data_IF_080484875100
#
_entry.id   IF_080484875100
#
_cell.length_a   1.000
_cell.length_b   1.000
_cell.length_c   1.000
_cell.angle_alpha   90.00
_cell.angle_beta   90.00
_cell.angle_gamma   90.00
#
_symmetry.space_group_name_H-M   'P 1'
#
loop_
_entity.id
_entity.type
_entity.pdbx_description
1 polymer ?
#
# COMPACT_ATOMS: atom_id res chain seq x y z
N UNK A 1 -12.13 56.32 -26.10
CA UNK A 1 -12.95 55.31 -26.18
C UNK A 1 -11.65 54.35 -27.08
N UNK A 2 -11.60 53.13 -27.39
CA UNK A 2 -11.47 52.21 -26.25
C UNK A 2 -9.83 51.66 -25.86
N UNK A 3 -9.83 51.44 -24.90
CA UNK A 3 -9.41 49.96 -24.35
C UNK A 3 -8.43 49.15 -24.64
N UNK A 4 -7.34 49.36 -23.44
CA UNK A 4 -5.95 48.72 -23.78
C UNK A 4 -7.13 46.93 -23.21
N UNK A 5 -5.82 45.62 -24.14
CA UNK A 5 -6.11 44.51 -23.73
C UNK A 5 -4.73 43.61 -22.96
N UNK A 6 -4.32 43.97 -22.41
CA UNK A 6 -3.51 43.03 -21.74
C UNK A 6 -3.79 41.65 -21.89
N UNK A 7 -2.69 40.61 -21.89
CA UNK A 7 -3.60 39.39 -22.22
C UNK A 7 -2.30 38.86 -21.70
N UNK A 8 -1.77 38.33 -20.72
CA UNK A 8 -1.95 37.36 -19.83
C UNK A 8 -1.08 36.18 -20.34
N UNK A 9 0.22 36.01 -19.37
CA UNK A 9 0.98 34.85 -19.42
C UNK A 9 1.33 33.73 -20.10
N UNK A 10 1.75 33.83 -20.75
CA UNK A 10 2.13 32.03 -21.22
C UNK A 10 2.41 31.19 -19.65
N UNK A 11 1.38 30.60 -18.93
CA UNK A 11 1.26 29.44 -17.51
C UNK A 11 1.91 28.31 -18.45
N UNK A 12 3.47 28.08 -17.89
CA UNK A 12 4.47 26.74 -18.34
C UNK A 12 3.57 25.86 -17.95
N UNK A 13 2.53 24.89 -17.98
CA UNK A 13 2.55 23.65 -17.85
C UNK A 13 3.62 22.99 -17.73
N UNK A 14 3.93 23.14 -15.97
CA UNK A 14 4.77 21.89 -14.98
C UNK A 14 4.00 20.38 -15.55
N UNK A 15 3.76 19.60 -16.45
CA UNK A 15 3.26 18.20 -16.39
C UNK A 15 4.37 17.65 -15.32
N UNK A 16 4.06 17.35 -14.20
CA UNK A 16 4.25 16.24 -12.97
C UNK A 16 4.14 14.92 -13.98
N UNK A 17 5.12 14.47 -14.84
CA UNK A 17 5.32 13.20 -14.75
C UNK A 17 5.38 12.14 -13.65
N UNK A 18 4.04 12.15 -13.14
CA UNK A 18 4.04 10.98 -12.14
C UNK A 18 4.47 9.82 -12.60
N UNK A 19 6.15 9.08 -11.86
CA UNK A 19 6.63 8.20 -12.30
C UNK A 19 5.51 7.12 -11.63
N UNK A 20 5.13 5.88 -12.83
CA UNK A 20 4.30 4.47 -12.58
C UNK A 20 5.37 4.15 -11.40
N UNK A 21 4.85 3.24 -10.68
CA UNK A 21 4.85 2.70 -9.78
C UNK A 21 5.92 1.23 -10.04
N UNK A 22 7.14 1.77 -9.38
CA UNK A 22 7.92 0.58 -9.81
C UNK A 22 8.36 -0.08 -8.63
N UNK A 23 7.17 -1.18 -8.84
CA UNK A 23 7.05 -2.48 -7.87
C UNK A 23 7.97 -3.04 -7.29
N UNK A 24 9.44 -3.33 -8.30
CA UNK A 24 10.31 -4.04 -8.11
C UNK A 24 11.42 -3.52 -7.15
N UNK A 25 11.28 -1.94 -7.77
CA UNK A 25 12.50 -1.02 -7.32
C UNK A 25 12.30 -0.45 -5.71
N UNK A 26 10.48 -1.01 -5.30
CA UNK A 26 10.28 -0.18 -3.94
C UNK A 26 11.07 -1.34 -2.81
N UNK A 27 11.45 -2.35 -3.29
CA UNK A 27 12.70 -3.31 -1.91
C UNK A 27 13.84 -2.66 -1.91
N UNK A 28 14.15 -1.91 -2.99
CA UNK A 28 15.43 -1.03 -3.30
C UNK A 28 15.54 0.39 -2.25
N UNK A 29 14.19 0.91 -2.74
CA UNK A 29 14.17 2.49 -2.67
C UNK A 29 13.62 2.33 -0.99
N UNK A 30 12.87 1.75 -0.84
CA UNK A 30 12.38 1.66 0.88
C UNK A 30 13.29 1.85 1.89
N UNK A 31 14.67 1.13 2.08
CA UNK A 31 15.41 0.78 3.33
C UNK A 31 16.11 2.68 3.56
N UNK A 32 15.83 3.27 1.45
CA UNK A 32 16.76 4.64 1.93
C UNK A 32 15.59 5.72 2.69
N UNK A 33 14.21 5.48 2.24
CA UNK A 33 13.65 6.57 2.44
C UNK A 33 13.31 6.34 4.12
N UNK A 34 13.33 5.26 5.08
CA UNK A 34 12.61 4.74 6.10
C UNK A 34 14.08 3.84 6.44
N UNK A 35 14.54 4.97 7.38
CA UNK A 35 15.65 4.04 8.21
C UNK A 35 15.43 2.92 9.09
N UNK A 36 15.76 1.79 8.90
CA UNK A 36 15.73 0.43 9.57
C UNK A 36 14.42 -0.04 9.45
N UNK A 37 13.88 0.26 7.84
CA UNK A 37 12.98 -0.89 7.76
C UNK A 37 13.48 -1.88 6.94
N UNK A 38 13.16 -3.43 6.40
CA UNK A 38 13.58 -4.42 6.04
C UNK A 38 12.61 -5.20 5.45
N UNK A 39 12.18 -4.51 3.78
CA UNK A 39 11.51 -5.26 2.81
C UNK A 39 12.05 -6.71 2.81
N UNK A 40 10.61 -7.06 2.68
CA UNK A 40 10.65 -8.89 2.64
C UNK A 40 10.64 -9.06 1.20
N UNK A 41 9.56 -8.06 0.95
CA UNK A 41 8.77 -8.86 -0.63
C UNK A 41 9.06 -7.09 -1.28
N UNK A 42 8.87 -7.10 -2.89
CA UNK A 42 8.22 -6.32 -3.84
C UNK A 42 7.78 -6.48 -4.92
N UNK A 43 7.27 -7.49 -4.86
CA UNK A 43 6.64 -7.92 -6.27
C UNK A 43 4.95 -7.30 -7.14
N UNK A 44 5.08 -7.76 -8.38
CA UNK A 44 3.39 -7.77 -8.57
C UNK A 44 3.03 -8.75 -7.95
N UNK A 45 1.76 -9.16 -7.92
CA UNK A 45 0.75 -9.79 -7.79
C UNK A 45 0.01 -10.38 -9.00
N UNK A 46 -0.16 -10.91 -10.10
CA UNK A 46 -0.94 -11.28 -11.26
C UNK A 46 -2.87 -11.08 -11.03
N UNK A 47 -3.52 -10.52 -11.44
CA UNK A 47 -4.81 -10.70 -11.56
C UNK A 47 -5.25 -12.07 -11.39
N UNK A 48 -6.25 -12.43 -10.55
CA UNK A 48 -7.16 -13.54 -10.58
C UNK A 48 -6.19 -15.01 -10.59
N UNK A 49 -5.27 -14.59 -9.63
CA UNK A 49 -4.42 -15.71 -8.98
C UNK A 49 -4.70 -15.32 -7.56
N UNK A 50 -5.30 -17.13 -6.92
CA UNK A 50 -5.27 -16.46 -5.36
C UNK A 50 -4.25 -16.35 -4.17
N UNK A 51 -4.34 -15.27 -3.54
CA UNK A 51 -3.16 -15.37 -2.68
C UNK A 51 -3.32 -16.31 -1.62
N UNK A 52 -2.15 -16.98 -1.02
CA UNK A 52 -1.89 -17.91 0.11
C UNK A 52 -1.16 -17.23 1.10
N UNK A 53 -1.71 -16.81 2.23
CA UNK A 53 -1.36 -16.60 3.42
C UNK A 53 0.25 -17.52 3.73
N UNK A 54 1.02 -17.19 3.92
CA UNK A 54 2.15 -18.26 4.32
C UNK A 54 2.61 -17.73 5.69
N UNK A 55 2.65 -18.55 6.90
CA UNK A 55 3.32 -17.90 8.00
C UNK A 55 1.76 -17.64 8.77
N UNK A 56 1.23 -16.90 8.44
CA UNK A 56 0.23 -16.03 9.46
C UNK A 56 -1.36 -17.11 9.82
N UNK A 57 -1.03 -17.89 11.37
CA UNK A 57 -2.30 -18.04 11.75
C UNK A 57 -3.08 -17.68 12.16
N UNK A 58 -3.32 -16.55 12.74
CA UNK A 58 -4.26 -15.88 12.76
C UNK A 58 -5.33 -15.46 11.68
N UNK A 59 -4.95 -15.56 10.29
CA UNK A 59 -5.67 -15.56 9.02
C UNK A 59 -5.14 -16.31 8.08
N UNK A 60 -5.01 -17.64 8.50
CA UNK A 60 -4.47 -18.41 7.08
C UNK A 60 -4.95 -18.87 6.15
N UNK A 61 -6.59 -17.98 5.78
CA UNK A 61 -7.49 -18.73 4.73
C UNK A 61 -6.73 -17.66 3.53
N UNK A 62 -7.02 -18.38 2.01
CA UNK A 62 -6.77 -18.09 0.95
C UNK A 62 -7.62 -16.74 0.54
N UNK A 63 -7.61 -15.74 0.07
CA UNK A 63 -7.95 -14.99 -0.55
C UNK A 63 -7.89 -14.89 -2.35
N UNK A 64 -8.70 -15.03 -2.92
CA UNK A 64 -9.38 -15.24 -4.23
C UNK A 64 -9.77 -13.89 -4.50
N UNK A 65 -9.89 -13.68 -5.95
CA UNK A 65 -10.26 -13.05 -6.71
C UNK A 65 -10.14 -11.32 -6.68
N UNK A 66 -8.51 -11.71 -6.44
CA UNK A 66 -7.76 -10.25 -6.32
C UNK A 66 -7.31 -9.43 -7.94
N UNK A 67 -7.46 -8.16 -7.82
CA UNK A 67 -6.61 -8.06 -9.17
C UNK A 67 -5.80 -7.50 -9.26
N UNK A 68 -4.86 -7.21 -10.43
CA UNK A 68 -3.24 -7.34 -10.20
C UNK A 68 -3.03 -5.91 -9.45
N UNK A 69 -1.63 -6.07 -8.50
CA UNK A 69 -1.22 -5.15 -7.29
C UNK A 69 -0.03 -5.17 -7.53
N UNK A 70 0.60 -4.16 -6.95
CA UNK A 70 2.26 -4.43 -6.09
C UNK A 70 1.96 -4.64 -4.42
N UNK A 71 2.55 -5.62 -4.52
CA UNK A 71 2.86 -5.94 -3.24
C UNK A 71 3.97 -5.79 -2.83
N UNK A 72 4.00 -5.14 -1.81
CA UNK A 72 5.17 -4.29 -1.01
C UNK A 72 5.17 -5.28 0.84
N UNK A 73 5.91 -5.80 1.20
CA UNK A 73 5.92 -6.56 2.46
C UNK A 73 7.20 -6.41 3.42
N UNK A 74 7.37 -5.63 4.38
CA UNK A 74 8.31 -5.40 5.13
C UNK A 74 8.24 -5.57 6.65
N UNK A 75 9.75 -5.29 7.42
CA UNK A 75 9.45 -6.03 8.90
C UNK A 75 10.49 -4.32 9.24
N UNK A 76 10.25 -4.28 10.37
CA UNK A 76 10.76 -3.25 11.09
C UNK A 76 10.95 -3.44 12.98
N UNK A 77 12.43 -3.28 13.47
CA UNK A 77 12.52 -3.72 14.59
C UNK A 77 12.35 -2.65 15.50
N UNK A 78 11.06 -2.51 16.60
CA UNK A 78 11.23 -1.75 17.70
C UNK A 78 11.94 -1.92 18.78
N UNK A 79 12.56 -3.06 18.96
CA UNK A 79 13.44 -2.88 20.16
C UNK A 79 14.99 -3.82 19.41
N UNK A 80 15.69 -4.52 20.01
CA UNK A 80 16.49 -5.41 20.28
C UNK A 80 15.94 -6.91 20.10
N UNK A 81 14.41 -6.83 20.98
CA UNK A 81 13.73 -8.24 20.93
C UNK A 81 12.54 -7.93 20.85
N UNK A 82 11.70 -6.69 19.86
CA UNK A 82 10.50 -6.87 19.44
C UNK A 82 10.16 -6.35 17.54
N UNK A 83 9.63 -6.63 17.34
CA UNK A 83 9.52 -6.14 15.69
C UNK A 83 8.45 -6.44 15.15
N UNK A 84 7.68 -5.67 14.14
CA UNK A 84 6.57 -6.12 13.32
C UNK A 84 6.90 -6.34 12.38
N UNK A 85 5.73 -6.74 11.62
CA UNK A 85 5.47 -6.98 9.84
C UNK A 85 4.42 -6.36 9.45
N UNK A 86 4.39 -6.03 8.13
CA UNK A 86 3.38 -5.23 7.51
C UNK A 86 3.42 -5.58 6.29
N UNK A 87 2.21 -5.53 5.44
CA UNK A 87 2.20 -5.65 4.13
C UNK A 87 0.90 -4.20 3.37
N UNK A 88 1.80 -3.82 2.40
CA UNK A 88 1.14 -2.30 1.87
C UNK A 88 0.76 -3.24 0.15
N UNK A 89 -0.36 -3.22 -0.37
CA UNK A 89 -1.14 -3.45 -1.31
C UNK A 89 -1.20 -2.64 -2.49
N UNK A 90 -0.26 -2.08 -3.13
CA UNK A 90 -0.90 -0.75 -4.37
C UNK A 90 -1.50 -1.04 -5.56
N UNK A 91 -2.22 -0.62 -5.71
CA UNK A 91 -3.29 -0.85 -7.22
C UNK A 91 -1.71 -0.40 -7.90
N UNK A 92 -2.42 -0.83 -9.40
CA UNK A 92 -1.86 -0.19 -11.09
C UNK A 92 -1.69 1.08 -10.75
N UNK A 93 -0.92 1.86 -11.12
CA UNK A 93 -0.99 3.49 -11.13
C UNK A 93 -2.51 3.94 -12.01
N UNK A 94 -2.55 3.07 -13.04
CA UNK A 94 -3.22 3.39 -14.14
C UNK A 94 -5.04 3.35 -13.44
N UNK A 95 -5.16 3.20 -12.36
CA UNK A 95 -6.22 3.26 -11.89
C UNK A 95 -6.00 4.02 -10.32
N UNK A 96 -5.07 4.43 -10.48
CA UNK A 96 -4.54 5.49 -9.12
C UNK A 96 -5.49 6.85 -9.76
N UNK A 97 -7.02 7.28 -9.00
CA UNK A 97 -7.64 7.89 -9.14
C UNK A 97 -6.95 9.50 -8.95
N UNK A 98 -6.93 10.49 -9.17
CA UNK A 98 -6.07 11.55 -8.64
C UNK A 98 -6.36 12.76 -7.89
N UNK A 99 -7.24 11.51 -6.78
CA UNK A 99 -7.14 12.06 -5.28
C UNK A 99 -6.10 11.18 -4.53
N UNK A 100 -4.98 12.16 -4.39
CA UNK A 100 -3.77 12.21 -3.63
C UNK A 100 -3.70 11.39 -2.20
N UNK A 101 -3.29 10.50 -1.83
CA UNK A 101 -3.65 9.46 -0.52
C UNK A 101 -4.53 8.93 0.19
N UNK A 102 -5.36 8.19 -0.63
CA UNK A 102 -6.10 7.32 0.16
C UNK A 102 -5.34 5.90 0.08
N UNK A 103 -3.98 5.90 1.01
CA UNK A 103 -3.93 4.78 1.59
C UNK A 103 -5.07 4.40 2.73
N UNK A 104 -6.01 3.49 2.32
CA UNK A 104 -6.31 2.91 3.58
C UNK A 104 -5.94 2.14 4.28
N UNK A 105 -5.18 2.53 5.12
CA UNK A 105 -4.94 2.46 6.34
C UNK A 105 -6.68 1.80 6.73
N UNK A 106 -7.07 0.92 7.71
CA UNK A 106 -8.41 0.70 8.02
C UNK A 106 -8.53 1.98 9.44
N UNK A 107 -8.53 3.16 8.88
CA UNK A 107 -8.79 4.49 9.71
C UNK A 107 -10.22 4.73 9.21
N UNK A 108 -10.88 3.89 10.38
CA UNK A 108 -12.02 4.51 11.24
C UNK A 108 -11.96 4.18 12.69
N UNK A 109 -11.13 4.82 13.01
CA UNK A 109 -10.93 5.31 14.84
C UNK A 109 -11.06 4.12 15.73
N UNK A 110 -11.33 2.68 15.24
CA UNK A 110 -11.56 2.05 16.47
C UNK A 110 -10.73 0.85 15.81
N UNK A 111 -9.61 0.43 16.24
CA UNK A 111 -8.58 -0.90 16.21
C UNK A 111 -7.57 -0.69 15.29
N UNK A 112 -6.33 -0.11 15.32
CA UNK A 112 -5.02 0.23 14.68
C UNK A 112 -4.72 -1.05 14.98
N UNK A 113 -4.81 -2.11 14.02
CA UNK A 113 -4.26 -3.19 14.02
C UNK A 113 -5.49 -3.62 13.99
N UNK A 114 -5.19 -5.47 13.35
CA UNK A 114 -5.70 -6.75 13.86
C UNK A 114 -7.22 -7.05 14.81
N UNK A 115 -7.83 -8.12 14.86
CA UNK A 115 -8.95 -8.41 15.26
C UNK A 115 -8.48 -8.87 16.86
N UNK A 116 -8.57 -7.76 17.96
CA UNK A 116 -8.43 -8.07 19.32
C UNK A 116 -6.76 -8.36 19.47
N UNK A 117 -6.71 -9.47 20.24
CA UNK A 117 -5.04 -9.93 20.21
C UNK A 117 -4.65 -11.17 19.43
N UNK A 118 -5.19 -10.92 17.44
CA UNK A 118 -4.81 -12.20 17.08
C UNK A 118 -3.38 -12.39 16.23
N UNK A 119 -2.73 -11.19 15.78
CA UNK A 119 -1.21 -11.07 15.65
C UNK A 119 -1.45 -11.42 13.72
N UNK A 120 -1.24 -11.07 12.71
CA UNK A 120 -1.18 -11.63 11.65
C UNK A 120 -1.31 -10.65 10.68
N UNK A 121 -0.96 -10.52 9.68
CA UNK A 121 -1.42 -9.23 9.12
C UNK A 121 -2.75 -10.01 8.09
N UNK A 122 -4.06 -9.56 8.16
CA UNK A 122 -5.40 -9.60 7.78
C UNK A 122 -5.49 -9.61 6.08
N UNK A 123 -5.02 -10.15 5.12
CA UNK A 123 -5.33 -10.15 3.87
C UNK A 123 -6.47 -9.90 3.07
N UNK A 124 -8.13 -10.84 3.99
CA UNK A 124 -8.75 -10.64 3.77
C UNK A 124 -9.79 -8.99 3.85
N UNK A 125 -9.73 -8.45 4.84
CA UNK A 125 -9.71 -6.85 5.16
C UNK A 125 -8.54 -5.97 4.07
N UNK A 126 -8.02 -6.24 3.50
CA UNK A 126 -6.95 -5.47 2.70
C UNK A 126 -7.53 -6.23 1.24
N UNK A 127 -8.20 -6.89 0.61
CA UNK A 127 -8.88 -7.47 -0.49
C UNK A 127 -10.36 -6.52 -0.73
N UNK A 128 -10.60 -6.40 -0.09
CA UNK A 128 -12.47 -6.07 -0.52
C UNK A 128 -12.13 -4.44 -1.09
N UNK A 129 -11.24 -3.32 -0.54
CA UNK A 129 -10.75 -2.27 -0.06
C UNK A 129 -9.97 -2.21 -1.74
N UNK A 130 -9.36 -2.71 -1.50
CA UNK A 130 -8.18 -3.12 -2.74
C UNK A 130 -9.43 -2.83 -4.05
N UNK A 131 -10.09 -4.18 -4.34
CA UNK A 131 -10.54 -5.30 -5.56
C UNK A 131 -11.73 -4.35 -5.19
N UNK A 132 -12.53 -4.02 -5.15
CA UNK A 132 -13.79 -2.94 -5.11
C UNK A 132 -13.66 -1.41 -5.66
N UNK A 133 -12.45 -0.95 -4.64
CA UNK A 133 -12.58 0.89 -5.09
C UNK A 133 -10.94 1.05 -5.66
N UNK A 134 -10.29 0.58 -5.65
CA UNK A 134 -9.12 0.66 -6.35
C UNK A 134 -7.97 1.28 -5.33
N UNK A 135 -8.42 0.98 -4.41
CA UNK A 135 -7.71 2.08 -3.04
C UNK A 135 -6.24 0.94 -2.97
N UNK A 136 -5.04 1.70 -2.08
CA UNK A 136 -4.08 0.81 -1.65
C UNK A 136 -4.28 0.85 -0.33
N UNK A 137 -4.15 -0.70 0.29
CA UNK A 137 -4.17 -0.54 1.77
C UNK A 137 -3.37 -1.34 2.08
N UNK A 138 -3.07 -1.48 3.85
CA UNK A 138 -1.90 -2.17 4.14
C UNK A 138 -2.54 -2.48 5.49
N UNK A 139 -2.22 -3.81 5.97
CA UNK A 139 -2.15 -4.21 7.51
C UNK A 139 -0.89 -4.22 8.13
N UNK A 140 -0.87 -4.92 9.37
CA UNK A 140 0.24 -5.28 9.76
C UNK A 140 -0.06 -6.63 10.88
N UNK A 141 0.95 -7.33 11.39
CA UNK A 141 0.90 -8.26 13.00
C UNK A 141 0.86 -7.67 13.78
N UNK A 142 0.70 -6.28 14.23
CA UNK A 142 1.38 -5.41 15.51
C UNK A 142 2.19 -6.23 16.48
N UNK A 143 3.24 -6.99 15.53
CA UNK A 143 4.28 -7.35 16.50
C UNK A 143 4.40 -9.04 16.83
N UNK A 144 3.53 -9.35 16.56
CA UNK A 144 3.09 -11.16 16.89
C UNK A 144 2.31 -12.20 15.54
N UNK A 145 2.50 -13.32 15.82
CA UNK A 145 1.67 -14.31 15.19
C UNK A 145 0.51 -15.25 15.74
N UNK A 146 -0.45 -14.91 15.86
CA UNK A 146 -1.17 -15.61 17.08
C UNK A 146 -1.17 -15.88 18.32
#
# INVERSE_FOLDING_TARGET
MLLKQLSMSAILLYSSSAKSLDCAGLFKDAPTLVQGLKPFVAEIHPANVTFVPVGNPAYPDPVPDLPEFCRFGAEYNTSSTSKFRFEAWLPKSDHWNAFWFKVVLHLFELKIGNGGAAGGVDYREMAIPLAKYGFAVASTDTGHNG
#
